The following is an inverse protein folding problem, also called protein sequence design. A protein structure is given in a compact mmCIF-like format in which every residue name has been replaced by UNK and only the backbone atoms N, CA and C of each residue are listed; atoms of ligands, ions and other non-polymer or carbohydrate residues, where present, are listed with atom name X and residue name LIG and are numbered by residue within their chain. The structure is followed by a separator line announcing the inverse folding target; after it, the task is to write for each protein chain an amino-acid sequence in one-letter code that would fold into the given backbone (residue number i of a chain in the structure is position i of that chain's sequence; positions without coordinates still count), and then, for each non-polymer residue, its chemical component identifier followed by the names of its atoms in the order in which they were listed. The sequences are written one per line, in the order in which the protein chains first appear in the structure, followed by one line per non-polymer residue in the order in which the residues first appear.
data_IF_161858219706
#
_entry.id   IF_161858219706
#
_cell.length_a   1.000
_cell.length_b   1.000
_cell.length_c   1.000
_cell.angle_alpha   90.00
_cell.angle_beta   90.00
_cell.angle_gamma   90.00
#
_symmetry.space_group_name_H-M   'P 1'
#
loop_
_entity.id
_entity.type
_entity.pdbx_description
1 polymer ?
#
# COMPACT_ATOMS: atom_id res chain seq x y z
N UNK A 1 -15.61 6.86 23.43
CA UNK A 1 -16.38 5.79 22.21
C UNK A 1 -17.19 5.67 21.23
N UNK A 2 -17.36 7.43 21.04
CA UNK A 2 -18.41 7.60 19.68
C UNK A 2 -17.34 7.86 18.34
N UNK A 3 -15.87 8.87 18.86
CA UNK A 3 -15.22 9.07 17.89
C UNK A 3 -14.79 7.98 16.81
N UNK A 4 -14.74 7.20 17.10
CA UNK A 4 -14.30 6.40 16.12
C UNK A 4 -15.33 5.72 14.97
N UNK A 5 -16.18 5.60 15.42
CA UNK A 5 -17.61 5.29 14.33
C UNK A 5 -17.72 6.72 13.94
N UNK A 6 -18.34 7.79 14.38
CA UNK A 6 -18.62 9.03 13.81
C UNK A 6 -17.17 9.46 13.16
N UNK A 7 -16.14 8.86 13.05
CA UNK A 7 -15.10 9.12 11.69
C UNK A 7 -15.47 8.39 10.51
N UNK A 8 -15.49 7.17 10.98
CA UNK A 8 -15.57 5.91 9.66
C UNK A 8 -17.27 6.49 9.31
N UNK A 9 -18.37 7.00 10.09
CA UNK A 9 -19.29 7.47 9.16
C UNK A 9 -18.99 8.44 8.09
N UNK A 10 -18.67 9.70 8.78
CA UNK A 10 -18.01 10.65 7.87
C UNK A 10 -17.04 10.34 6.90
N UNK A 11 -16.21 9.69 7.13
CA UNK A 11 -15.55 9.26 5.90
C UNK A 11 -15.69 8.34 4.57
N UNK A 12 -17.44 7.39 5.16
CA UNK A 12 -18.08 6.83 4.19
C UNK A 12 -19.20 7.93 3.59
N UNK A 13 -19.72 9.25 4.28
CA UNK A 13 -20.65 10.16 3.76
C UNK A 13 -19.61 10.76 2.91
N UNK A 14 -18.62 11.04 2.73
CA UNK A 14 -17.35 11.74 2.13
C UNK A 14 -17.20 10.91 0.45
N UNK A 15 -16.97 9.58 0.50
CA UNK A 15 -17.07 8.96 -0.21
C UNK A 15 -17.91 8.48 -1.34
N UNK A 16 -19.10 8.63 -0.61
CA UNK A 16 -20.11 8.84 -1.26
C UNK A 16 -20.99 10.14 -1.62
N UNK A 17 -20.59 10.89 -1.50
CA UNK A 17 -21.03 12.77 -2.01
C UNK A 17 -20.03 12.57 -3.52
N UNK A 18 -19.94 11.46 -4.01
CA UNK A 18 -19.04 11.66 -5.43
C UNK A 18 -18.49 12.75 -6.11
N UNK A 19 -17.75 13.64 -4.68
CA UNK A 19 -16.77 14.50 -5.21
C UNK A 19 -16.13 14.29 -6.34
N UNK A 20 -15.66 14.67 -7.26
CA UNK A 20 -14.69 14.38 -8.15
C UNK A 20 -13.26 14.65 -7.89
N UNK A 21 -12.93 15.57 -7.04
CA UNK A 21 -11.78 15.33 -7.04
C UNK A 21 -11.09 14.83 -5.33
N UNK A 22 -12.19 14.49 -4.80
CA UNK A 22 -12.03 13.21 -3.78
C UNK A 22 -11.68 11.85 -4.49
N UNK A 23 -12.11 11.73 -5.21
CA UNK A 23 -11.65 10.25 -6.44
C UNK A 23 -10.96 10.25 -6.82
N UNK A 24 -10.46 11.86 -7.65
CA UNK A 24 -8.94 11.42 -8.03
C UNK A 24 -7.29 12.08 -7.10
N UNK A 25 -8.17 12.13 -5.77
CA UNK A 25 -6.61 11.86 -5.24
C UNK A 25 -6.41 10.59 -4.26
N UNK A 26 -7.84 9.67 -4.25
CA UNK A 26 -7.90 8.45 -4.07
C UNK A 26 -7.32 7.70 -5.17
N UNK A 27 -7.67 7.67 -6.41
CA UNK A 27 -7.46 6.61 -7.76
C UNK A 27 -5.75 7.26 -7.77
N UNK A 28 -5.61 8.73 -7.15
CA UNK A 28 -3.82 8.92 -7.72
C UNK A 28 -3.42 8.08 -6.44
N UNK A 29 -3.86 8.30 -5.20
CA UNK A 29 -3.10 7.43 -4.20
C UNK A 29 -2.78 6.04 -4.35
N UNK A 30 -3.89 5.16 -4.76
CA UNK A 30 -4.02 4.03 -4.81
C UNK A 30 -3.04 3.52 -6.15
N UNK A 31 -3.19 4.08 -7.35
CA UNK A 31 -2.06 4.04 -8.48
C UNK A 31 -0.74 4.02 -8.11
N UNK A 32 -0.15 4.86 -7.30
CA UNK A 32 0.74 5.14 -6.77
C UNK A 32 1.36 4.35 -5.80
N UNK A 33 0.46 3.42 -5.13
CA UNK A 33 0.71 2.60 -4.16
C UNK A 33 0.95 1.36 -4.72
N UNK A 34 -0.04 1.00 -5.64
CA UNK A 34 -0.17 -0.26 -6.36
C UNK A 34 1.47 -0.61 -7.44
N UNK A 35 2.03 0.85 -7.95
CA UNK A 35 3.22 0.71 -8.41
C UNK A 35 4.28 0.30 -7.64
N UNK A 36 4.65 1.59 -6.67
CA UNK A 36 5.25 1.03 -5.62
C UNK A 36 5.64 0.05 -5.33
N UNK A 37 4.51 -1.13 -4.47
CA UNK A 37 4.54 -2.02 -4.47
C UNK A 37 4.31 -3.01 -5.76
N UNK A 38 4.64 -3.12 -6.49
CA UNK A 38 4.67 -3.76 -7.38
C UNK A 38 6.21 -3.72 -7.91
N UNK A 39 7.04 -2.66 -8.10
CA UNK A 39 8.42 -2.63 -8.63
C UNK A 39 8.83 -2.97 -7.06
N UNK A 40 8.53 -2.75 -5.63
CA UNK A 40 9.55 -3.32 -4.82
C UNK A 40 9.22 -4.96 -4.39
N UNK A 41 8.19 -5.53 -5.41
CA UNK A 41 7.66 -6.97 -5.39
C UNK A 41 9.00 -7.36 -6.26
N UNK A 42 8.76 -6.77 -7.83
CA UNK A 42 9.64 -7.43 -8.58
C UNK A 42 11.44 -6.84 -8.13
N UNK A 43 11.64 -6.39 -7.40
CA UNK A 43 13.26 -6.31 -6.90
C UNK A 43 13.05 -7.36 -5.42
N UNK A 44 12.51 -7.49 -4.40
CA UNK A 44 12.48 -7.73 -3.73
C UNK A 44 12.43 -9.27 -3.83
N UNK A 45 11.15 -9.71 -4.47
CA UNK A 45 11.23 -11.29 -4.73
C UNK A 45 12.41 -11.82 -4.95
N UNK A 46 12.88 -11.68 -5.95
CA UNK A 46 14.38 -12.33 -7.12
C UNK A 46 15.48 -12.24 -5.64
N UNK A 47 15.27 -11.13 -5.34
CA UNK A 47 16.46 -11.16 -4.02
C UNK A 47 16.57 -12.07 -2.80
N UNK A 48 14.82 -11.63 -2.34
CA UNK A 48 14.74 -12.45 -1.29
C UNK A 48 14.69 -13.83 -1.33
N UNK A 49 14.65 -14.39 -2.76
CA UNK A 49 14.60 -15.63 -2.71
C UNK A 49 15.79 -16.16 -3.07
N UNK A 50 16.70 -15.06 -3.49
CA UNK A 50 18.14 -15.70 -3.99
C UNK A 50 18.77 -15.74 -2.92
N UNK A 51 18.55 -14.83 -1.94
CA UNK A 51 19.00 -14.94 -0.44
C UNK A 51 18.26 -16.23 0.30
N UNK A 52 17.19 -16.56 0.26
CA UNK A 52 16.66 -17.55 1.15
C UNK A 52 17.19 -18.90 0.06
N UNK A 53 17.40 -19.06 -0.57
CA UNK A 53 18.14 -20.50 -1.36
C UNK A 53 19.85 -20.47 -1.13
N UNK A 54 20.27 -19.36 -1.39
CA UNK A 54 21.95 -19.67 -1.55
C UNK A 54 22.02 -19.47 0.11
N UNK A 55 23.11 -20.15 0.50
CA UNK A 55 24.09 -19.87 1.41
C UNK A 55 25.40 -19.31 1.29
N UNK A 56 25.08 -17.76 1.39
CA UNK A 56 26.48 -16.67 1.38
C UNK A 56 26.95 -16.36 2.48
N UNK A 57 28.19 -15.95 2.73
CA UNK A 57 28.89 -15.94 3.70
C UNK A 57 28.80 -14.67 4.76
N UNK A 58 27.68 -13.87 4.25
CA UNK A 58 26.95 -12.15 4.17
C UNK A 58 25.80 -12.56 4.71
N UNK A 59 25.09 -13.71 4.46
CA UNK A 59 23.75 -14.28 5.62
C UNK A 59 23.26 -14.04 6.93
N UNK A 60 24.81 -14.57 7.26
CA UNK A 60 24.68 -14.39 8.99
C UNK A 60 24.99 -13.40 9.97
N UNK A 61 25.78 -12.32 8.83
CA UNK A 61 26.40 -11.75 9.91
C UNK A 61 25.32 -10.03 9.96
#
# INVERSE_FOLDING_TARGET
MNYFTDAIISATELLLQFDPEIYLVVWTSLKIALIATVAAALIAIPIGTSIAINQFIGKRL
#
